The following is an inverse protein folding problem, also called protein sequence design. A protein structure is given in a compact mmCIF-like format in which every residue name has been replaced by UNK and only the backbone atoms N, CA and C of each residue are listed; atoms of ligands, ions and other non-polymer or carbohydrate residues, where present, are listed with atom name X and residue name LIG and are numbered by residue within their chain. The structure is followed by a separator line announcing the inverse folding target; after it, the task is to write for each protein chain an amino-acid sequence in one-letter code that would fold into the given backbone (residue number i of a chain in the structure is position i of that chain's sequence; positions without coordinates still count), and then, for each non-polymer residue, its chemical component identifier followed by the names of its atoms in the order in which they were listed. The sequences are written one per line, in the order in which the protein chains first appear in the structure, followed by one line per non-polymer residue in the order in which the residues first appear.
data_IF_238123508863
#
_entry.id   IF_238123508863
#
_cell.length_a   1.000
_cell.length_b   1.000
_cell.length_c   1.000
_cell.angle_alpha   90.00
_cell.angle_beta   90.00
_cell.angle_gamma   90.00
#
_symmetry.space_group_name_H-M   'P 1'
#
loop_
_entity.id
_entity.type
_entity.pdbx_description
1 polymer ?
#
# COMPACT_ATOMS: atom_id res chain seq x y z
N UNK A 1 -61.85 -15.56 -28.07
CA UNK A 1 -60.66 -15.56 -29.08
C UNK A 1 -59.88 -14.61 -28.53
N UNK A 2 -59.44 -13.10 -28.36
CA UNK A 2 -58.90 -12.31 -27.59
C UNK A 2 -58.13 -12.44 -26.20
N UNK A 3 -58.59 -13.30 -25.29
CA UNK A 3 -58.21 -13.93 -24.23
C UNK A 3 -57.37 -15.15 -23.88
N UNK A 4 -57.94 -16.14 -25.21
CA UNK A 4 -57.02 -17.18 -25.59
C UNK A 4 -55.41 -16.98 -26.20
N UNK A 5 -55.92 -16.05 -26.83
CA UNK A 5 -54.29 -15.79 -27.89
C UNK A 5 -53.11 -15.05 -26.63
N UNK A 6 -53.62 -14.17 -25.92
CA UNK A 6 -52.87 -13.78 -24.68
C UNK A 6 -52.52 -14.56 -23.85
N UNK A 7 -52.67 -15.25 -23.39
CA UNK A 7 -52.50 -16.97 -22.56
C UNK A 7 -51.49 -17.54 -23.33
N UNK A 8 -51.61 -17.77 -25.17
CA UNK A 8 -50.55 -18.61 -25.32
C UNK A 8 -49.23 -18.11 -25.95
N UNK A 9 -49.84 -16.63 -26.06
CA UNK A 9 -48.30 -15.95 -26.46
C UNK A 9 -47.61 -15.28 -24.69
N UNK A 10 -48.20 -15.64 -23.86
CA UNK A 10 -47.45 -15.79 -22.38
C UNK A 10 -46.52 -16.63 -22.11
N UNK A 11 -47.20 -17.91 -22.41
CA UNK A 11 -46.85 -19.36 -22.17
C UNK A 11 -45.86 -19.74 -23.26
N UNK A 12 -46.09 -18.85 -24.56
CA UNK A 12 -44.71 -19.14 -25.50
C UNK A 12 -43.30 -18.38 -24.84
N UNK A 13 -43.73 -16.96 -24.89
CA UNK A 13 -42.86 -16.35 -24.04
C UNK A 13 -41.99 -16.93 -22.73
N UNK A 14 -42.94 -17.31 -21.63
CA UNK A 14 -42.31 -18.06 -20.42
C UNK A 14 -41.32 -19.05 -20.97
N UNK A 15 -41.76 -19.92 -22.12
CA UNK A 15 -40.75 -20.92 -22.44
C UNK A 15 -39.57 -20.44 -23.08
N UNK A 16 -39.26 -19.49 -23.62
CA UNK A 16 -38.10 -18.54 -24.58
C UNK A 16 -37.35 -18.11 -23.29
N UNK A 17 -37.89 -17.76 -22.35
CA UNK A 17 -36.94 -17.04 -21.15
C UNK A 17 -36.68 -18.27 -20.60
N UNK A 18 -37.57 -19.39 -20.10
CA UNK A 18 -36.91 -20.70 -19.50
C UNK A 18 -35.43 -20.86 -20.66
N UNK A 19 -36.16 -21.40 -22.27
CA UNK A 19 -34.65 -22.00 -23.11
C UNK A 19 -33.10 -21.09 -23.06
N UNK A 20 -33.86 -19.65 -23.06
CA UNK A 20 -32.23 -18.87 -22.88
C UNK A 20 -31.54 -19.13 -21.70
N UNK A 21 -32.37 -18.70 -20.20
CA UNK A 21 -31.99 -19.16 -18.91
C UNK A 21 -31.13 -20.24 -19.13
N UNK A 22 -31.75 -21.53 -19.42
CA UNK A 22 -31.18 -22.88 -19.41
C UNK A 22 -29.57 -23.13 -20.13
N UNK A 23 -29.55 -22.01 -21.68
CA UNK A 23 -28.14 -21.57 -22.49
C UNK A 23 -27.52 -21.25 -22.10
N UNK A 24 -27.53 -20.05 -21.26
CA UNK A 24 -26.56 -19.27 -20.77
C UNK A 24 -26.18 -19.49 -19.36
N UNK A 25 -27.04 -20.36 -18.59
CA UNK A 25 -26.33 -21.49 -17.49
C UNK A 25 -25.75 -22.47 -17.75
N UNK A 26 -25.75 -23.06 -19.15
CA UNK A 26 -25.14 -24.38 -19.60
C UNK A 26 -23.77 -23.90 -20.06
N UNK A 27 -23.64 -22.11 -21.40
CA UNK A 27 -22.41 -21.69 -21.15
C UNK A 27 -21.59 -21.05 -20.30
N UNK A 28 -22.35 -20.93 -19.06
CA UNK A 28 -21.38 -20.25 -18.16
C UNK A 28 -20.39 -21.54 -16.74
N UNK A 29 -21.77 -22.68 -16.97
CA UNK A 29 -21.05 -23.51 -16.49
C UNK A 29 -19.71 -24.06 -17.26
N UNK A 30 -19.77 -23.77 -18.48
CA UNK A 30 -18.64 -24.54 -19.35
C UNK A 30 -17.76 -23.63 -19.18
N UNK A 31 -17.80 -22.33 -19.35
CA UNK A 31 -16.54 -21.34 -18.96
C UNK A 31 -16.02 -21.90 -17.49
N UNK A 32 -16.79 -21.92 -16.67
CA UNK A 32 -16.51 -22.34 -15.38
C UNK A 32 -15.42 -23.23 -15.45
N UNK A 33 -15.88 -24.39 -15.86
CA UNK A 33 -14.94 -26.06 -16.22
C UNK A 33 -13.79 -25.37 -17.11
N UNK A 34 -13.42 -24.90 -18.39
CA UNK A 34 -12.67 -24.42 -19.13
C UNK A 34 -11.60 -24.14 -17.78
N UNK A 35 -11.73 -22.41 -17.56
CA UNK A 35 -11.04 -21.94 -16.67
C UNK A 35 -10.43 -22.98 -15.43
N UNK A 36 -11.33 -23.93 -14.63
CA UNK A 36 -11.04 -25.30 -14.01
C UNK A 36 -9.76 -26.04 -14.32
N UNK A 37 -9.94 -25.97 -15.42
CA UNK A 37 -9.32 -26.89 -16.71
C UNK A 37 -7.68 -26.66 -17.01
N UNK A 38 -7.67 -24.95 -16.88
CA UNK A 38 -6.50 -23.99 -17.41
C UNK A 38 -5.52 -23.82 -15.85
N UNK A 39 -6.38 -24.53 -15.04
CA UNK A 39 -6.01 -24.02 -13.25
C UNK A 39 -5.36 -25.05 -12.80
N UNK A 40 -5.53 -26.50 -13.51
CA UNK A 40 -5.03 -27.42 -13.64
C UNK A 40 -3.76 -28.38 -14.08
N UNK A 41 -3.25 -27.25 -14.80
CA UNK A 41 -1.92 -28.04 -15.53
C UNK A 41 -0.46 -27.23 -14.36
N UNK A 42 -0.46 -27.36 -13.30
CA UNK A 42 0.75 -26.65 -13.17
C UNK A 42 1.72 -27.25 -13.23
N UNK A 43 2.88 -26.41 -13.34
CA UNK A 43 4.02 -26.51 -13.35
C UNK A 43 4.53 -27.10 -12.24
N UNK A 44 4.75 -28.61 -12.19
CA UNK A 44 6.10 -28.71 -11.21
C UNK A 44 7.63 -28.09 -10.97
N UNK A 45 7.48 -27.14 -10.54
CA UNK A 45 9.22 -26.49 -10.52
C UNK A 45 10.30 -27.21 -9.82
N UNK A 46 9.88 -27.70 -8.88
CA UNK A 46 10.52 -28.91 -7.95
C UNK A 46 11.96 -29.33 -8.55
N UNK A 47 11.81 -30.23 -9.01
CA UNK A 47 13.25 -30.81 -9.85
C UNK A 47 14.31 -29.21 -10.08
N UNK A 48 13.59 -28.37 -11.04
CA UNK A 48 14.17 -27.12 -11.40
C UNK A 48 15.25 -26.57 -10.07
N UNK A 49 14.39 -26.63 -8.71
CA UNK A 49 14.71 -25.54 -8.30
C UNK A 49 16.00 -26.11 -6.94
N UNK A 50 15.65 -27.44 -7.26
CA UNK A 50 17.07 -28.61 -6.54
C UNK A 50 18.01 -28.37 -7.22
N UNK A 51 17.46 -28.54 -8.48
CA UNK A 51 19.19 -28.56 -9.79
C UNK A 51 19.79 -26.83 -8.99
N UNK A 52 19.02 -26.27 -9.15
CA UNK A 52 19.50 -24.34 -8.71
C UNK A 52 20.41 -24.25 -8.10
N UNK A 53 22.06 -23.55 -8.26
CA UNK A 53 22.80 -23.21 -6.86
C UNK A 53 22.44 -22.14 -5.98
N UNK A 54 20.76 -21.56 -6.49
CA UNK A 54 20.50 -20.30 -5.62
C UNK A 54 19.45 -21.65 -4.60
N UNK A 55 19.41 -22.49 -5.33
CA UNK A 55 17.40 -23.07 -4.61
C UNK A 55 16.69 -22.62 -4.82
N UNK A 56 16.77 -22.11 -5.81
CA UNK A 56 14.97 -21.10 -6.65
C UNK A 56 15.64 -20.90 -7.89
N UNK A 57 14.57 -21.63 -8.61
CA UNK A 57 15.11 -21.82 -10.40
C UNK A 57 14.99 -20.43 -10.88
N UNK A 58 13.47 -20.23 -10.46
CA UNK A 58 13.16 -18.08 -10.64
C UNK A 58 14.29 -17.30 -10.91
N UNK A 59 14.78 -17.35 -9.29
CA UNK A 59 15.95 -16.42 -9.02
C UNK A 59 17.10 -16.69 -9.45
N UNK A 60 17.44 -18.59 -9.95
CA UNK A 60 18.59 -18.41 -10.94
C UNK A 60 18.37 -17.79 -12.05
N UNK A 61 17.57 -17.71 -13.16
CA UNK A 61 16.75 -17.06 -14.42
C UNK A 61 17.39 -15.99 -14.11
N UNK A 62 17.01 -14.84 -13.11
CA UNK A 62 16.91 -13.58 -13.04
C UNK A 62 18.29 -13.06 -12.96
N UNK A 63 19.02 -14.05 -11.77
CA UNK A 63 20.66 -13.71 -12.01
C UNK A 63 21.16 -14.10 -13.29
N UNK A 64 21.02 -15.14 -13.86
CA UNK A 64 21.52 -15.84 -15.43
C UNK A 64 21.31 -13.83 -16.56
N UNK A 65 19.85 -14.16 -16.21
CA UNK A 65 19.81 -12.83 -17.33
C UNK A 65 20.63 -11.47 -16.97
N UNK A 66 20.66 -11.22 -15.69
CA UNK A 66 21.52 -9.63 -15.27
C UNK A 66 23.05 -9.82 -15.54
N UNK A 67 23.51 -11.13 -15.23
CA UNK A 67 24.47 -11.06 -15.52
C UNK A 67 24.99 -11.69 -17.38
N UNK A 68 23.97 -11.85 -17.97
CA UNK A 68 24.64 -12.05 -19.14
C UNK A 68 25.16 -13.53 -19.51
N UNK A 69 24.62 -14.58 -18.41
CA UNK A 69 25.37 -16.26 -18.59
C UNK A 69 24.20 -17.13 -18.52
N UNK A 70 23.64 -17.36 -19.74
CA UNK A 70 22.64 -18.04 -19.59
C UNK A 70 22.88 -19.29 -19.40
N UNK A 71 24.06 -20.54 -20.17
CA UNK A 71 24.17 -21.17 -19.69
C UNK A 71 25.53 -21.95 -19.41
N UNK A 72 26.53 -21.21 -19.00
CA UNK A 72 28.05 -21.24 -18.20
C UNK A 72 27.39 -21.66 -17.07
N UNK A 73 28.42 -21.97 -16.03
CA UNK A 73 28.23 -22.40 -14.65
C UNK A 73 28.52 -20.67 -14.39
N UNK A 74 27.97 -20.39 -13.38
CA UNK A 74 28.18 -19.08 -12.99
C UNK A 74 29.19 -19.13 -12.07
N UNK A 75 29.82 -18.31 -12.30
CA UNK A 75 31.47 -17.81 -11.20
C UNK A 75 30.50 -17.06 -9.77
N UNK A 76 30.75 -17.66 -8.68
CA UNK A 76 29.93 -17.71 -7.58
C UNK A 76 31.03 -16.31 -6.79
N UNK A 77 31.91 -16.02 -7.18
CA UNK A 77 33.42 -15.19 -6.19
C UNK A 77 32.56 -13.34 -7.27
N UNK A 78 32.41 -13.72 -8.55
CA UNK A 78 31.99 -12.32 -9.34
C UNK A 78 30.54 -12.23 -8.58
N UNK A 79 30.17 -13.00 -7.91
CA UNK A 79 28.76 -12.23 -7.39
C UNK A 79 28.67 -11.28 -6.39
N UNK A 80 29.85 -12.07 -5.32
CA UNK A 80 30.24 -10.33 -4.08
C UNK A 80 30.24 -9.23 -4.65
N UNK A 81 30.42 -8.72 -6.09
CA UNK A 81 30.80 -7.24 -6.20
C UNK A 81 29.44 -6.89 -6.31
N UNK A 82 28.76 -7.40 -7.11
CA UNK A 82 27.44 -6.81 -6.86
C UNK A 82 26.90 -6.03 -6.06
N UNK A 83 26.47 -5.00 -6.02
CA UNK A 83 26.00 -3.99 -5.43
C UNK A 83 24.42 -3.50 -5.38
N UNK A 84 24.17 -3.53 -6.67
CA UNK A 84 22.58 -3.71 -6.68
C UNK A 84 21.82 -5.17 -7.14
N UNK A 85 20.78 -5.29 -6.78
CA UNK A 85 20.35 -6.53 -7.35
C UNK A 85 18.33 -5.82 -7.39
N UNK A 86 17.77 -6.11 -8.31
CA UNK A 86 16.07 -6.22 -8.83
C UNK A 86 16.11 -7.82 -9.09
N UNK A 87 15.37 -8.62 -7.90
CA UNK A 87 14.34 -9.82 -8.27
C UNK A 87 12.79 -9.10 -8.13
N UNK A 88 12.18 -7.95 -8.18
CA UNK A 88 11.11 -7.85 -8.19
C UNK A 88 10.21 -8.53 -9.38
N UNK A 89 9.35 -9.03 -8.96
CA UNK A 89 8.22 -9.80 -10.18
C UNK A 89 7.20 -8.83 -11.12
N UNK A 90 7.61 -8.78 -12.07
CA UNK A 90 6.64 -7.93 -13.32
C UNK A 90 5.38 -8.57 -13.90
N UNK A 91 5.24 -9.73 -13.64
CA UNK A 91 4.50 -10.08 -14.47
C UNK A 91 2.75 -9.93 -14.07
N UNK A 92 1.98 -10.79 -14.57
CA UNK A 92 0.91 -10.90 -14.14
C UNK A 92 0.40 -12.02 -12.57
N UNK A 93 -0.36 -11.30 -11.96
CA UNK A 93 -0.28 -11.66 -10.68
C UNK A 93 -0.85 -13.24 -10.23
N UNK A 94 -1.20 -13.55 -11.55
CA UNK A 94 -1.65 -15.11 -11.77
C UNK A 94 -0.06 -16.05 -11.75
N UNK A 95 1.07 -15.83 -12.50
CA UNK A 95 1.81 -16.33 -13.08
C UNK A 95 3.15 -16.70 -11.53
N UNK A 96 2.14 -17.82 -10.77
CA UNK A 96 2.85 -18.17 -9.21
C UNK A 96 4.55 -18.98 -9.62
N UNK A 97 4.47 -19.85 -10.68
CA UNK A 97 5.27 -20.48 -11.01
C UNK A 97 6.51 -19.35 -11.33
N UNK A 98 6.41 -18.65 -11.82
CA UNK A 98 7.37 -17.70 -12.14
C UNK A 98 8.13 -16.91 -11.03
N UNK A 99 7.35 -16.74 -9.82
CA UNK A 99 7.57 -15.44 -8.86
C UNK A 99 8.76 -16.92 -8.14
N UNK A 100 9.44 -15.92 -7.52
CA UNK A 100 10.36 -16.07 -6.79
C UNK A 100 10.29 -16.62 -5.35
N UNK A 101 10.79 -18.40 -4.45
CA UNK A 101 9.81 -18.38 -3.57
C UNK A 101 11.09 -18.75 -2.17
N UNK A 102 12.13 -18.68 -2.94
CA UNK A 102 13.60 -18.71 -1.61
C UNK A 102 14.53 -17.82 -1.96
N UNK A 103 15.40 -17.28 -1.07
CA UNK A 103 15.86 -16.36 -0.87
C UNK A 103 17.62 -16.75 -0.57
N UNK A 104 17.75 -18.36 0.12
CA UNK A 104 18.96 -18.88 0.18
C UNK A 104 19.92 -18.58 -0.91
N UNK A 105 19.79 -18.07 -2.09
CA UNK A 105 20.66 -17.64 -2.79
C UNK A 105 21.44 -16.37 -2.56
N UNK A 106 20.86 -15.76 -1.78
CA UNK A 106 21.32 -14.13 -1.22
C UNK A 106 22.82 -14.14 -0.34
N UNK A 107 23.08 -15.59 0.36
CA UNK A 107 24.09 -15.70 0.73
C UNK A 107 25.52 -15.64 -0.10
N UNK A 108 25.80 -15.58 -1.40
CA UNK A 108 26.46 -15.19 -2.45
C UNK A 108 26.91 -13.63 -2.45
N UNK A 109 25.80 -12.73 -2.17
CA UNK A 109 26.05 -11.29 -2.51
C UNK A 109 26.28 -10.55 -1.17
N UNK A 110 27.38 -10.92 -1.28
CA UNK A 110 28.04 -9.85 0.39
C UNK A 110 28.07 -8.30 0.18
N UNK A 111 28.63 -8.15 -1.17
CA UNK A 111 28.74 -6.51 -1.55
C UNK A 111 27.41 -5.87 -1.37
N UNK A 112 25.93 -6.73 -1.47
CA UNK A 112 24.94 -6.22 -1.83
C UNK A 112 24.41 -4.86 -1.10
N UNK A 113 24.17 -3.68 -1.74
CA UNK A 113 23.87 -2.22 -0.82
C UNK A 113 22.02 -2.05 -1.11
N UNK A 114 21.53 -2.66 -2.30
CA UNK A 114 20.20 -2.39 -2.65
C UNK A 114 19.68 -3.61 -3.55
N UNK A 115 18.49 -4.15 -2.35
CA UNK A 115 17.48 -5.05 -3.21
C UNK A 115 16.11 -4.74 -3.04
N UNK A 116 16.34 -5.05 -4.07
CA UNK A 116 14.36 -4.95 -4.37
C UNK A 116 13.47 -6.56 -4.70
N UNK A 117 12.69 -7.06 -4.20
CA UNK A 117 12.37 -8.46 -4.41
C UNK A 117 10.54 -8.23 -4.17
N UNK A 118 9.76 -7.27 -4.86
CA UNK A 118 8.65 -7.20 -4.53
C UNK A 118 7.94 -8.00 -5.24
N UNK A 119 6.24 -8.10 -4.69
CA UNK A 119 5.55 -9.04 -5.62
C UNK A 119 6.04 -10.31 -5.82
N UNK A 120 7.24 -11.05 -5.12
CA UNK A 120 7.49 -12.60 -5.73
C UNK A 120 6.43 -13.48 -4.28
N UNK A 121 7.03 -14.49 -3.64
CA UNK A 121 6.20 -15.44 -3.12
C UNK A 121 6.53 -16.30 -2.03
N UNK A 122 8.23 -15.47 -1.87
CA UNK A 122 9.08 -15.91 -0.38
C UNK A 122 8.38 -15.47 1.22
N UNK A 123 8.58 -16.05 1.83
CA UNK A 123 8.04 -16.34 2.87
C UNK A 123 8.85 -15.98 4.02
N UNK A 124 10.36 -16.50 3.79
CA UNK A 124 11.55 -16.82 4.54
C UNK A 124 12.54 -15.91 4.08
N UNK A 125 12.79 -14.64 5.06
CA UNK A 125 14.68 -14.00 4.72
C UNK A 125 15.69 -14.30 4.69
N UNK A 126 15.70 -15.72 4.64
CA UNK A 126 16.87 -16.85 5.07
C UNK A 126 17.76 -16.47 3.72
N UNK A 127 19.29 -16.28 3.99
CA UNK A 127 20.01 -16.05 3.16
C UNK A 127 20.55 -14.40 3.38
N UNK A 128 19.57 -13.43 3.53
CA UNK A 128 20.03 -12.18 3.37
C UNK A 128 20.95 -11.46 4.55
N UNK A 129 21.08 -12.51 5.54
CA UNK A 129 22.12 -12.44 6.79
C UNK A 129 23.33 -12.29 6.16
N UNK A 130 23.53 -12.13 5.28
CA UNK A 130 24.89 -12.41 4.34
C UNK A 130 25.38 -11.09 4.06
N UNK A 131 24.28 -10.48 3.61
CA UNK A 131 24.09 -9.12 2.80
C UNK A 131 24.14 -7.81 3.79
N UNK A 132 25.16 -7.99 4.74
CA UNK A 132 25.27 -6.90 5.62
C UNK A 132 25.47 -5.20 5.48
N UNK A 133 26.05 -5.15 4.31
CA UNK A 133 26.12 -3.71 3.54
C UNK A 133 24.32 -3.39 3.13
N UNK A 134 24.01 -4.26 3.31
CA UNK A 134 22.20 -3.47 2.52
C UNK A 134 21.72 -2.21 3.94
N UNK A 135 21.66 -1.27 2.23
CA UNK A 135 21.48 0.23 2.96
C UNK A 135 19.87 0.04 2.54
N UNK A 136 19.67 -0.18 1.41
CA UNK A 136 17.94 -0.33 0.23
C UNK A 136 17.48 -1.50 0.75
N UNK A 137 16.20 -2.17 1.32
CA UNK A 137 15.86 -3.18 0.74
C UNK A 137 13.82 -3.09 1.02
N UNK A 138 13.51 -3.37 -0.49
CA UNK A 138 11.56 -3.59 -0.55
C UNK A 138 11.59 -4.89 -1.07
N UNK A 139 10.53 -5.43 -0.16
CA UNK A 139 9.86 -6.87 0.05
C UNK A 139 8.52 -6.73 -0.29
N UNK A 140 7.79 -5.35 -0.91
CA UNK A 140 6.51 -5.47 -0.36
C UNK A 140 5.85 -6.63 -1.05
N UNK A 141 4.81 -7.03 -0.62
CA UNK A 141 3.66 -7.88 -1.91
C UNK A 141 3.94 -9.34 -1.65
N UNK A 142 4.62 -9.52 -0.70
CA UNK A 142 5.65 -11.03 -0.70
C UNK A 142 4.49 -11.73 0.35
N UNK A 143 5.20 -12.72 1.06
CA UNK A 143 4.45 -13.80 2.34
C UNK A 143 5.51 -13.81 2.99
N UNK A 144 6.12 -12.99 3.55
CA UNK A 144 7.04 -12.89 4.72
C UNK A 144 5.92 -12.38 6.30
N UNK A 145 6.75 -13.65 7.30
CA UNK A 145 5.64 -13.34 8.26
C UNK A 145 6.79 -13.61 9.36
N UNK A 146 7.98 -13.23 9.01
CA UNK A 146 9.11 -13.44 10.16
C UNK A 146 10.52 -12.50 9.61
N UNK A 147 10.88 -11.54 10.01
CA UNK A 147 11.50 -10.51 9.70
C UNK A 147 12.94 -10.40 10.44
N UNK A 148 13.50 -11.49 11.31
CA UNK A 148 14.12 -11.60 12.68
C UNK A 148 15.63 -11.23 11.51
N UNK A 149 15.95 -11.70 10.42
CA UNK A 149 17.13 -11.60 10.28
C UNK A 149 17.50 -10.60 9.68
N UNK A 150 16.74 -9.82 9.25
CA UNK A 150 16.73 -8.17 9.11
C UNK A 150 17.62 -7.68 10.45
N UNK A 151 17.65 -7.82 12.01
CA UNK A 151 17.57 -7.59 12.79
C UNK A 151 19.24 -7.30 12.63
N UNK A 152 20.09 -7.91 11.45
CA UNK A 152 21.34 -7.88 11.46
C UNK A 152 21.89 -6.45 10.57
N UNK A 153 20.90 -6.59 9.32
CA UNK A 153 21.16 -5.37 8.62
C UNK A 153 21.41 -3.83 9.28
N UNK A 154 21.97 -3.48 9.83
CA UNK A 154 22.10 -2.23 10.61
C UNK A 154 22.75 -1.57 9.77
N UNK A 155 22.61 -1.62 8.77
CA UNK A 155 23.11 0.24 7.74
C UNK A 155 21.72 0.25 6.82
N UNK A 156 20.47 -0.37 7.04
CA UNK A 156 19.38 0.16 6.56
C UNK A 156 19.17 1.42 6.34
N UNK A 157 18.86 2.24 5.89
CA UNK A 157 17.77 3.47 5.70
C UNK A 157 16.65 3.44 4.83
N UNK A 158 16.59 2.61 4.22
CA UNK A 158 15.07 2.20 3.38
C UNK A 158 14.57 1.04 3.95
N UNK A 159 13.55 0.88 4.28
CA UNK A 159 13.14 -0.64 4.50
C UNK A 159 11.51 -0.24 4.24
N UNK A 160 11.07 -1.18 3.38
CA UNK A 160 9.42 -1.23 2.69
C UNK A 160 9.28 -2.53 2.85
N UNK A 161 8.34 -3.33 3.49
CA UNK A 161 7.97 -4.69 3.89
C UNK A 161 6.24 -4.54 3.77
N UNK A 162 5.58 -3.08 3.22
CA UNK A 162 4.03 -3.36 2.64
C UNK A 162 3.80 -4.92 2.50
N UNK A 163 2.42 -4.84 3.04
CA UNK A 163 1.52 -5.84 2.85
C UNK A 163 2.57 -7.29 2.81
N UNK A 164 2.49 -7.70 4.11
CA UNK A 164 3.09 -9.15 4.19
C UNK A 164 2.49 -9.21 5.53
N UNK A 165 3.08 -10.26 5.98
CA UNK A 165 2.33 -11.31 7.23
C UNK A 165 2.92 -10.60 8.46
N UNK A 166 3.83 -10.22 8.48
CA UNK A 166 4.88 -10.25 9.70
C UNK A 166 4.08 -9.58 10.94
N UNK A 167 4.31 -9.53 12.05
CA UNK A 167 3.77 -9.34 13.55
C UNK A 167 4.56 -9.07 14.52
N UNK A 168 5.71 -9.45 13.98
CA UNK A 168 6.30 -9.24 15.24
C UNK A 168 7.58 -7.54 15.10
N UNK A 169 7.87 -6.76 15.50
CA UNK A 169 8.67 -5.48 15.38
C UNK A 169 10.48 -5.79 16.07
N UNK A 170 10.84 -6.62 16.96
CA UNK A 170 11.71 -6.91 16.96
C UNK A 170 13.16 -6.42 16.60
N UNK A 171 13.06 -7.00 14.83
CA UNK A 171 13.80 -7.18 14.47
C UNK A 171 14.43 -5.53 14.38
N UNK A 172 12.99 -4.69 13.88
CA UNK A 172 13.41 -3.14 13.90
C UNK A 172 14.56 -2.33 15.05
N UNK A 173 14.67 -2.92 16.32
CA UNK A 173 15.45 -2.28 17.10
C UNK A 173 16.74 -2.21 17.48
N UNK A 174 17.59 -2.72 16.23
CA UNK A 174 18.52 -2.41 15.85
C UNK A 174 18.74 -1.30 14.63
N UNK A 175 17.57 -1.24 14.03
CA UNK A 175 17.64 -0.63 12.81
C UNK A 175 17.87 0.79 12.62
N UNK A 176 18.59 1.91 13.30
CA UNK A 176 19.02 2.99 14.35
C UNK A 176 19.27 4.46 13.21
N UNK A 177 19.28 3.85 11.77
CA UNK A 177 20.11 4.19 10.78
C UNK A 177 18.54 4.56 9.63
N UNK A 178 17.30 4.17 10.11
CA UNK A 178 16.34 4.09 8.89
C UNK A 178 15.70 5.54 8.71
N UNK A 179 15.56 5.96 7.64
CA UNK A 179 14.85 6.77 7.33
C UNK A 179 13.76 6.94 6.57
N UNK A 180 13.75 5.87 6.17
CA UNK A 180 11.86 5.15 5.26
C UNK A 180 11.60 4.07 5.63
N UNK A 181 10.71 4.20 6.63
CA UNK A 181 10.27 2.88 6.69
C UNK A 181 8.24 2.59 6.71
N UNK A 182 8.27 1.01 5.77
CA UNK A 182 6.73 1.51 5.20
C UNK A 182 6.41 -0.06 5.94
N UNK A 183 5.37 -0.35 6.67
CA UNK A 183 5.22 -1.34 7.11
C UNK A 183 3.15 -1.83 6.98
N UNK A 184 2.98 -0.86 5.97
CA UNK A 184 1.58 -0.81 5.75
C UNK A 184 0.88 -2.15 5.83
N UNK A 185 -0.14 -2.84 6.11
CA UNK A 185 -0.61 -4.09 5.34
C UNK A 185 -0.12 -5.27 6.50
N UNK A 186 0.61 -5.08 7.26
CA UNK A 186 1.43 -5.92 8.41
C UNK A 186 0.65 -6.08 9.31
N UNK A 187 0.55 -7.49 9.67
CA UNK A 187 -0.58 -7.50 11.18
C UNK A 187 0.58 -6.81 12.12
N UNK A 188 0.50 -5.73 12.04
CA UNK A 188 1.43 -5.09 13.63
C UNK A 188 0.57 -4.34 14.36
N UNK A 189 0.04 -4.37 15.20
CA UNK A 189 -1.01 -3.70 16.26
C UNK A 189 0.03 -2.89 17.03
N UNK A 190 1.22 -3.51 17.58
CA UNK A 190 1.74 -2.63 18.98
C UNK A 190 3.28 -2.01 18.29
N UNK A 191 3.42 -0.61 18.72
CA UNK A 191 4.51 0.19 18.09
C UNK A 191 4.90 0.94 19.16
N UNK A 192 5.13 0.31 20.24
CA UNK A 192 6.10 0.63 21.49
C UNK A 192 7.25 0.86 21.24
N UNK A 193 8.02 -0.13 19.90
CA UNK A 193 9.13 -0.41 20.08
C UNK A 193 10.00 1.02 19.14
N UNK A 194 8.89 2.11 18.99
CA UNK A 194 9.24 3.47 18.21
C UNK A 194 9.57 4.03 19.69
N UNK A 195 9.35 3.79 21.24
CA UNK A 195 9.56 4.87 22.02
C UNK A 195 10.85 3.80 22.67
N UNK A 196 11.41 2.51 22.52
CA UNK A 196 12.39 2.25 23.10
C UNK A 196 13.36 2.51 22.02
N UNK A 197 13.17 2.77 20.85
CA UNK A 197 14.43 3.01 19.61
C UNK A 197 14.42 4.13 19.69
N UNK A 198 15.56 5.08 19.66
CA UNK A 198 15.52 6.72 19.20
C UNK A 198 15.65 6.58 17.85
N UNK A 199 14.63 6.51 16.93
CA UNK A 199 14.64 6.65 15.52
C UNK A 199 14.84 7.78 15.18
N UNK A 200 15.47 8.83 15.33
CA UNK A 200 15.45 10.13 15.05
C UNK A 200 15.55 10.44 13.35
N UNK A 201 16.36 9.69 13.08
CA UNK A 201 16.49 9.49 11.36
C UNK A 201 15.45 9.47 10.70
N UNK A 202 14.41 8.82 11.22
CA UNK A 202 12.72 8.46 10.05
C UNK A 202 12.66 9.57 10.10
N UNK A 203 12.46 9.60 8.41
CA UNK A 203 11.67 10.85 8.08
C UNK A 203 10.15 10.65 7.10
N UNK A 204 10.01 9.18 7.01
CA UNK A 204 8.98 8.75 6.37
C UNK A 204 8.90 7.54 7.22
N UNK A 205 7.44 7.46 7.44
CA UNK A 205 6.38 6.13 8.26
C UNK A 205 5.51 5.83 7.52
N UNK A 206 5.08 4.86 7.37
CA UNK A 206 3.81 4.36 6.32
C UNK A 206 3.31 2.84 7.43
N UNK A 207 2.51 3.17 7.93
CA UNK A 207 1.77 2.37 9.01
C UNK A 207 0.34 1.80 8.71
N UNK A 208 -0.27 2.28 7.34
CA UNK A 208 -1.38 1.84 7.13
C UNK A 208 -2.29 0.59 7.52
N UNK A 209 -3.17 0.71 7.90
CA UNK A 209 -4.17 -1.56 7.96
C UNK A 209 -3.39 -2.15 8.38
N UNK A 210 -2.15 -1.72 9.77
CA UNK A 210 -2.12 -2.31 10.03
C UNK A 210 -2.57 -2.78 11.75
N UNK A 211 -3.82 -2.20 11.86
CA UNK A 211 -4.75 -1.99 13.11
C UNK A 211 -4.07 -1.31 14.45
N UNK A 212 -3.41 -0.75 13.82
CA UNK A 212 -2.75 0.11 15.67
C UNK A 212 -3.52 0.98 16.15
N UNK A 213 -3.98 1.53 17.50
CA UNK A 213 -4.89 2.27 18.19
C UNK A 213 -4.04 3.16 18.84
N UNK A 214 -2.98 3.41 18.77
CA UNK A 214 -2.03 4.00 19.63
C UNK A 214 -1.62 5.24 19.17
N UNK A 215 -1.23 6.25 19.41
CA UNK A 215 -0.41 7.72 18.92
C UNK A 215 0.76 7.84 19.87
N UNK A 216 1.04 7.66 20.74
CA UNK A 216 1.75 8.04 22.19
C UNK A 216 3.23 8.28 21.51
N UNK A 217 3.21 7.32 20.77
CA UNK A 217 5.25 7.34 19.66
C UNK A 217 5.05 8.75 19.23
N UNK A 218 4.03 9.26 18.63
CA UNK A 218 4.34 10.69 18.16
C UNK A 218 5.17 11.43 18.57
N UNK A 219 5.41 11.97 19.62
CA UNK A 219 6.33 12.73 20.70
C UNK A 219 7.64 12.24 19.79
N UNK A 220 7.67 11.41 19.85
CA UNK A 220 9.61 10.48 19.92
C UNK A 220 10.00 10.48 18.25
N UNK A 221 9.27 11.06 17.54
CA UNK A 221 9.63 11.02 15.91
C UNK A 221 9.70 12.67 15.34
N UNK A 222 9.96 13.43 16.22
CA UNK A 222 9.86 15.03 15.63
C UNK A 222 10.42 15.26 14.24
N UNK A 223 10.97 14.41 13.53
CA UNK A 223 11.84 14.51 12.16
C UNK A 223 10.80 14.19 11.33
N UNK A 224 10.13 13.45 11.19
CA UNK A 224 8.54 13.11 10.18
C UNK A 224 8.48 14.20 9.58
N UNK A 225 8.68 13.67 8.29
CA UNK A 225 8.35 14.12 7.27
C UNK A 225 6.71 13.99 6.09
N UNK A 226 6.82 12.56 6.42
CA UNK A 226 5.69 12.27 5.44
C UNK A 226 4.49 10.98 6.39
N UNK A 227 3.96 10.70 6.83
CA UNK A 227 3.30 10.03 7.70
C UNK A 227 1.56 9.54 6.84
N UNK A 228 1.36 8.20 6.45
CA UNK A 228 0.24 7.39 6.28
C UNK A 228 -0.13 6.63 7.74
N UNK A 229 -0.72 6.90 8.10
CA UNK A 229 -2.08 5.85 9.04
C UNK A 229 -3.06 5.22 9.01
N UNK A 230 -3.40 5.42 7.42
CA UNK A 230 -4.93 5.58 6.86
C UNK A 230 -5.26 3.54 7.42
N UNK A 231 -6.61 3.51 7.49
CA UNK A 231 -7.54 2.34 7.58
C UNK A 231 -6.83 1.66 9.35
N UNK A 232 -6.80 2.61 10.09
CA UNK A 232 -6.15 2.06 11.46
C UNK A 232 -7.30 2.72 12.85
N UNK A 233 -8.84 2.70 12.40
CA UNK A 233 -10.20 3.24 13.26
C UNK A 233 -9.24 4.46 14.21
N UNK A 234 -8.35 5.77 13.97
CA UNK A 234 -8.19 6.28 14.31
C UNK A 234 -9.46 7.29 14.65
N UNK A 235 -9.04 8.57 15.93
CA UNK A 235 -9.97 9.19 16.13
C UNK A 235 -9.34 10.72 16.23
N UNK A 236 -9.97 11.30 16.60
CA UNK A 236 -9.73 12.87 16.66
C UNK A 236 -8.79 13.16 18.10
N UNK A 237 -9.05 12.29 19.18
CA UNK A 237 -8.41 11.91 20.38
C UNK A 237 -7.09 11.34 20.33
N UNK A 238 -6.88 10.15 19.54
CA UNK A 238 -5.84 9.41 19.29
C UNK A 238 -4.83 10.34 18.42
N UNK A 239 -5.31 11.11 17.54
CA UNK A 239 -4.52 12.17 16.40
C UNK A 239 -3.69 13.44 17.23
N UNK A 240 -4.54 13.54 18.39
CA UNK A 240 -3.85 15.04 19.17
C UNK A 240 -2.46 14.65 19.59
N UNK A 241 -1.64 15.93 19.57
CA UNK A 241 -0.20 15.62 19.58
C UNK A 241 0.52 16.11 17.97
N UNK A 242 -0.22 15.70 17.20
CA UNK A 242 0.72 15.56 15.50
C UNK A 242 0.79 17.01 15.27
N UNK A 243 0.14 17.85 15.79
CA UNK A 243 0.74 19.20 15.89
C UNK A 243 2.55 19.49 15.85
N UNK A 244 2.70 18.54 16.99
CA UNK A 244 4.11 18.70 17.67
C UNK A 244 5.32 18.11 15.68
N UNK A 245 4.69 17.64 15.00
CA UNK A 245 5.79 16.85 13.93
C UNK A 245 5.64 18.34 13.04
N UNK A 246 6.62 19.10 13.57
CA UNK A 246 7.04 20.37 12.85
C UNK A 246 7.48 20.31 11.56
N UNK A 247 7.98 19.23 11.07
CA UNK A 247 8.59 19.35 9.89
C UNK A 247 7.16 18.21 8.95
N UNK A 248 5.91 17.86 9.58
CA UNK A 248 5.31 17.28 8.45
C UNK A 248 4.86 18.09 7.31
N UNK A 249 5.24 17.49 6.13
CA UNK A 249 4.44 18.00 5.16
C UNK A 249 3.50 17.61 4.30
N UNK A 250 3.78 16.23 4.53
CA UNK A 250 2.41 14.93 4.07
C UNK A 250 1.69 14.30 4.79
N UNK A 251 0.65 14.42 5.23
CA UNK A 251 -0.23 13.29 6.53
C UNK A 251 -1.32 12.99 5.30
N UNK A 252 -1.45 11.57 5.48
CA UNK A 252 -2.76 10.79 5.14
C UNK A 252 -2.92 10.08 6.00
N UNK A 253 -4.68 10.42 6.26
CA UNK A 253 -5.29 9.62 7.48
C UNK A 253 -6.40 9.42 6.94
N UNK A 254 -6.75 8.82 5.72
CA UNK A 254 -7.81 8.01 5.31
C UNK A 254 -8.49 7.20 6.27
N UNK A 255 -9.69 6.64 5.75
CA UNK A 255 -10.41 5.96 5.82
C UNK A 255 -10.12 5.28 7.88
N UNK A 256 -10.47 6.40 8.84
CA UNK A 256 -10.52 6.55 9.90
C UNK A 256 -11.96 6.90 10.45
N UNK A 257 -12.13 7.09 11.84
CA UNK A 257 -12.94 7.92 12.43
C UNK A 257 -13.32 9.07 12.84
N UNK A 258 -12.34 9.90 11.91
CA UNK A 258 -12.29 11.23 12.05
C UNK A 258 -13.26 12.32 12.22
N UNK A 259 -13.36 13.23 13.20
CA UNK A 259 -14.91 14.22 13.01
C UNK A 259 -14.59 15.92 12.78
N UNK A 260 -13.28 15.79 13.43
CA UNK A 260 -13.05 17.35 13.28
C UNK A 260 -11.56 17.50 12.68
N UNK A 261 -11.19 18.43 12.23
CA UNK A 261 -10.12 19.08 11.56
C UNK A 261 -9.53 19.62 11.98
N UNK A 262 -9.86 20.24 13.83
CA UNK A 262 -9.38 21.03 14.63
C UNK A 262 -7.60 20.40 15.17
N UNK A 263 -7.71 19.00 15.21
CA UNK A 263 -6.50 18.69 15.37
C UNK A 263 -5.38 18.85 14.13
N UNK A 264 -5.78 19.07 12.91
CA UNK A 264 -4.43 19.26 12.17
C UNK A 264 -4.15 21.08 12.17
N UNK A 265 -5.12 21.87 12.81
CA UNK A 265 -4.90 23.43 12.53
C UNK A 265 -3.65 23.42 12.87
N UNK A 266 -2.48 23.23 13.61
CA UNK A 266 -1.36 23.49 14.20
C UNK A 266 -0.21 23.15 13.29
N UNK A 267 -0.63 22.10 12.73
CA UNK A 267 0.39 21.75 11.58
C UNK A 267 0.96 22.42 10.41
N UNK A 268 1.33 23.52 10.61
CA UNK A 268 1.84 25.04 9.85
C UNK A 268 2.47 24.35 8.42
N UNK A 269 3.35 23.39 8.30
CA UNK A 269 4.08 22.87 7.25
C UNK A 269 3.28 21.84 6.39
N UNK A 270 2.59 21.61 6.47
CA UNK A 270 1.81 21.18 5.66
C UNK A 270 1.27 21.16 4.34
N UNK A 271 1.88 20.55 3.07
CA UNK A 271 1.40 20.61 1.89
C UNK A 271 0.35 19.84 1.24
N UNK A 272 0.41 18.67 2.12
CA UNK A 272 -0.73 18.22 1.16
C UNK A 272 -1.20 16.95 2.27
N UNK A 273 -2.85 17.00 3.00
CA UNK A 273 -3.36 16.29 3.68
C UNK A 273 -4.89 15.54 3.31
N UNK A 274 -4.42 14.14 3.32
CA UNK A 274 -5.33 13.15 2.65
C UNK A 274 -6.38 12.76 3.81
N UNK A 275 -7.75 12.81 4.36
CA UNK A 275 -8.39 12.94 4.91
C UNK A 275 -9.81 11.93 4.16
N UNK A 276 -9.78 11.29 3.01
CA UNK A 276 -10.92 10.83 2.53
C UNK A 276 -11.32 9.33 3.47
N UNK A 277 -12.84 9.23 3.43
CA UNK A 277 -13.66 8.03 4.19
C UNK A 277 -13.46 8.40 5.38
N UNK A 278 -13.65 9.49 6.06
CA UNK A 278 -13.98 9.85 7.25
C UNK A 278 -15.27 10.27 7.43
N UNK A 279 -15.23 10.98 8.95
CA UNK A 279 -16.43 11.44 9.49
C UNK A 279 -16.81 13.07 9.59
N UNK A 280 -15.82 13.57 8.79
CA UNK A 280 -15.73 15.07 8.79
C UNK A 280 -16.85 15.92 8.29
N UNK A 281 -17.52 16.80 9.29
CA UNK A 281 -18.49 18.03 9.22
C UNK A 281 -18.15 19.23 8.83
N UNK A 282 -16.96 19.60 9.54
CA UNK A 282 -16.39 20.83 9.23
C UNK A 282 -14.63 20.74 9.00
N UNK A 283 -14.41 21.87 8.06
CA UNK A 283 -12.99 22.16 7.78
C UNK A 283 -12.58 23.74 8.26
N UNK A 284 -13.76 24.47 8.73
CA UNK A 284 -13.11 25.56 8.67
C UNK A 284 -11.53 25.57 9.94
N UNK A 285 -10.99 25.20 10.52
CA UNK A 285 -9.98 25.35 10.93
C UNK A 285 -8.83 24.99 9.91
N UNK A 286 -8.96 24.56 8.66
CA UNK A 286 -8.07 24.14 8.09
C UNK A 286 -7.45 25.40 7.38
N UNK A 287 -8.52 26.63 7.82
CA UNK A 287 -7.84 28.01 6.97
C UNK A 287 -6.28 28.52 7.74
N UNK A 288 -5.85 27.64 8.74
CA UNK A 288 -4.98 27.90 9.66
C UNK A 288 -3.77 27.59 8.88
N UNK A 289 -4.02 26.80 7.21
CA UNK A 289 -2.75 25.98 6.81
C UNK A 289 -2.36 26.52 5.11
N UNK A 290 -1.70 27.72 5.79
CA UNK A 290 -1.13 28.30 4.56
C UNK A 290 -0.16 27.97 3.80
N UNK A 291 0.43 26.70 4.39
CA UNK A 291 0.72 26.29 3.41
C UNK A 291 0.54 25.25 2.44
N UNK A 292 -0.91 25.00 2.56
CA UNK A 292 -1.56 23.60 1.95
C UNK A 292 -1.63 23.85 0.38
N UNK A 293 -1.41 22.49 -0.42
CA UNK A 293 -1.40 22.49 -1.97
C UNK A 293 -2.76 22.11 -1.88
N UNK A 294 -2.98 20.57 -1.69
CA UNK A 294 -3.75 19.39 -2.06
C UNK A 294 -4.23 19.06 -0.31
N UNK A 295 -5.63 19.41 -0.76
CA UNK A 295 -6.33 18.53 0.50
C UNK A 295 -7.47 17.70 -0.49
N UNK A 296 -7.78 16.45 0.27
CA UNK A 296 -8.29 15.36 -0.06
C UNK A 296 -9.94 15.03 0.87
N UNK A 297 -11.02 15.21 0.67
CA UNK A 297 -11.61 15.38 1.83
C UNK A 297 -13.06 14.32 1.12
N UNK A 298 -12.36 13.73 -0.08
CA UNK A 298 -13.62 12.92 -0.70
C UNK A 298 -14.38 11.96 0.41
N UNK A 299 -16.10 11.49 -0.23
CA UNK A 299 -16.39 10.76 1.10
C UNK A 299 -16.65 10.71 2.58
N UNK A 300 -17.09 12.36 2.95
CA UNK A 300 -17.24 12.96 3.97
C UNK A 300 -18.37 13.13 4.53
N UNK A 301 -18.94 14.27 5.49
CA UNK A 301 -20.16 14.70 5.71
C UNK A 301 -19.72 15.90 5.60
N UNK A 302 -19.18 16.69 4.85
CA UNK A 302 -18.96 18.41 4.54
C UNK A 302 -20.19 18.78 4.17
N UNK A 303 -20.67 20.10 5.24
CA UNK A 303 -21.51 20.96 4.34
C UNK A 303 -21.49 22.03 3.42
N UNK A 304 -20.38 22.60 4.11
CA UNK A 304 -19.50 24.05 3.97
C UNK A 304 -18.40 24.01 3.34
N UNK A 305 -18.02 25.04 2.40
CA UNK A 305 -16.43 24.86 2.15
C UNK A 305 -16.20 26.45 2.08
N UNK A 306 -17.00 27.39 2.54
CA UNK A 306 -16.68 29.34 2.14
C UNK A 306 -14.79 28.64 2.91
N UNK A 307 -14.32 28.66 3.46
CA UNK A 307 -13.30 28.68 3.90
C UNK A 307 -12.03 27.95 3.01
N UNK A 308 -12.28 27.66 1.63
CA UNK A 308 -11.54 27.28 0.73
C UNK A 308 -11.44 28.40 0.20
N UNK A 309 -11.67 29.95 0.16
CA UNK A 309 -11.54 31.37 0.04
C UNK A 309 -10.16 31.73 0.49
N UNK A 310 -10.43 31.25 1.82
CA UNK A 310 -9.07 31.66 2.71
C UNK A 310 -7.74 30.90 2.40
N UNK A 311 -7.82 29.47 1.98
CA UNK A 311 -6.40 29.06 1.43
C UNK A 311 -5.79 29.22 0.24
N UNK A 312 -5.19 30.39 0.04
CA UNK A 312 -4.51 30.66 -1.49
C UNK A 312 -3.91 29.73 -1.93
N UNK A 313 -2.89 28.96 -1.22
CA UNK A 313 -2.09 28.30 -1.73
C UNK A 313 -2.59 27.30 -2.05
N UNK A 314 -3.90 26.61 -2.01
CA UNK A 314 -4.83 24.95 -2.16
C UNK A 314 -4.87 25.33 -3.65
N UNK A 315 -4.46 24.16 -4.64
CA UNK A 315 -4.16 23.79 -5.98
C UNK A 315 -5.21 23.01 -6.17
N UNK A 316 -5.04 21.45 -5.17
CA UNK A 316 -5.72 20.85 -5.80
C UNK A 316 -7.03 20.35 -4.60
N UNK A 317 -8.12 20.33 -4.84
CA UNK A 317 -9.17 20.01 -4.10
C UNK A 317 -10.12 18.56 -3.97
N UNK A 318 -10.21 17.60 -3.69
CA UNK A 318 -11.12 16.28 -4.06
C UNK A 318 -11.93 16.58 -2.58
N UNK A 319 -13.17 16.71 -2.92
CA UNK A 319 -14.50 16.68 -2.16
C UNK A 319 -16.07 15.89 -2.40
N UNK A 320 -15.41 15.07 -3.37
CA UNK A 320 -16.73 14.06 -3.56
C UNK A 320 -17.19 13.19 -2.39
N UNK A 321 -18.42 13.21 -2.87
CA UNK A 321 -19.33 12.49 -2.04
C UNK A 321 -19.57 13.25 -0.64
N UNK A 322 -19.79 14.48 -0.47
CA UNK A 322 -20.41 15.21 0.69
C UNK A 322 -21.45 15.77 0.49
N UNK A 323 -21.97 16.55 1.77
CA UNK A 323 -23.15 17.06 2.30
C UNK A 323 -23.17 18.34 1.43
N UNK A 324 -22.18 18.94 0.78
CA UNK A 324 -22.37 20.80 0.07
C UNK A 324 -23.57 20.93 -0.75
N UNK A 325 -23.89 21.71 0.27
CA UNK A 325 -25.38 22.88 -0.61
C UNK A 325 -25.00 23.83 -1.51
N UNK A 326 -23.81 24.14 -1.32
CA UNK A 326 -23.37 25.47 -2.10
C UNK A 326 -21.55 26.16 -2.70
N UNK A 327 -21.19 26.14 -3.62
CA UNK A 327 -20.07 26.79 -4.24
C UNK A 327 -19.73 28.23 -4.64
N UNK A 328 -21.02 29.14 -3.65
CA UNK A 328 -20.89 30.76 -4.31
C UNK A 328 -20.03 31.12 -3.50
N UNK A 329 -19.18 30.77 -2.24
CA UNK A 329 -17.78 31.50 -1.76
C UNK A 329 -16.60 30.87 -2.31
N UNK A 330 -16.64 29.97 -3.78
CA UNK A 330 -15.65 29.41 -4.28
C UNK A 330 -15.82 29.55 -5.94
N UNK A 331 -16.83 30.70 -6.26
CA UNK A 331 -17.25 30.81 -7.49
C UNK A 331 -15.89 31.22 -8.05
N UNK A 332 -15.48 32.06 -8.03
CA UNK A 332 -14.30 32.78 -8.10
C UNK A 332 -12.89 32.19 -8.24
N UNK A 333 -12.61 31.07 -7.76
CA UNK A 333 -12.01 30.56 -7.11
C UNK A 333 -11.48 29.32 -8.51
N UNK A 334 -9.98 29.55 -9.18
CA UNK A 334 -9.28 28.35 -9.98
C UNK A 334 -8.77 27.52 -9.58
N UNK A 335 -8.90 26.67 -9.34
CA UNK A 335 -8.40 24.95 -8.26
C UNK A 335 -7.32 24.68 -10.19
N UNK A 336 -6.28 23.86 -9.75
CA UNK A 336 -5.41 23.41 -10.99
C UNK A 336 -6.50 21.89 -11.05
N UNK A 337 -7.04 21.29 -10.14
CA UNK A 337 -7.53 20.28 -10.11
C UNK A 337 -8.84 20.17 -8.95
N UNK A 338 -9.95 20.04 -9.41
CA UNK A 338 -11.27 19.76 -8.55
C UNK A 338 -12.41 18.61 -8.54
N UNK A 339 -12.44 18.23 -7.57
CA UNK A 339 -13.44 17.10 -7.45
C UNK A 339 -14.45 17.23 -6.80
N UNK A 340 -15.80 17.52 -7.21
CA UNK A 340 -16.84 18.55 -6.37
C UNK A 340 -18.18 17.49 -6.51
N UNK A 341 -17.92 15.78 -7.13
CA UNK A 341 -19.02 15.29 -7.74
C UNK A 341 -19.39 14.61 -6.83
N UNK A 342 -20.81 14.04 -6.98
CA UNK A 342 -21.45 13.31 -5.87
C UNK A 342 -22.49 14.33 -5.09
N UNK A 343 -22.07 16.01 -4.97
CA UNK A 343 -23.09 16.83 -3.40
C UNK A 343 -24.44 16.65 -4.40
N UNK A 344 -24.61 17.61 -2.89
CA UNK A 344 -26.13 18.17 -3.04
C UNK A 344 -25.94 19.10 -4.22
N UNK A 345 -24.92 19.76 -4.26
CA UNK A 345 -24.97 21.63 -4.98
C UNK A 345 -24.56 20.92 -6.57
N UNK A 346 -23.97 19.53 -7.22
CA UNK A 346 -23.59 19.33 -8.15
C UNK A 346 -25.06 18.52 -9.06
N UNK A 347 -26.03 18.38 -8.15
CA UNK A 347 -27.16 17.17 -8.42
C UNK A 347 -28.41 18.31 -8.92
#
# INVERSE_FOLDING_TARGET
MKKVLKISIFLFLSAVVLGLALFFGIKYYNEQQAQKKEQEQTFDRKPLDEASIFGDYVFEQVIREKIQNKDEPIDIESLAEITELDLSFNGKSTDEDKKIISLSGLKYFKGLKKLTIDRNMCSSFTGIEECVDLEYLSAQDCRFFNATQISLLTNLKYLNLRNNEIRSTEFIKTLKNLEYLNLSGCNITDFAFLSEVKMNSIKELYIASTGFNQMEWIYLLPNIERLDVSGNELNDELLAGIEILTKLEYLKASSQNIKSTAVFKDCKNLKTLILDVNRITDISDLSSLKNLEELNVNSNLIEKVDVLSDMKNLKRIYAKNNQIKSFTAISDIKFEKEDFSENPAKR
#
